data_IF_335225650635
#
_entry.id   IF_335225650635
#
_cell.length_a   1.000
_cell.length_b   1.000
_cell.length_c   1.000
_cell.angle_alpha   90.00
_cell.angle_beta   90.00
_cell.angle_gamma   90.00
#
_symmetry.space_group_name_H-M   'P 1'
#
loop_
_entity.id
_entity.type
_entity.pdbx_description
1 polymer ?
#
# COMPACT_ATOMS: atom_id res chain seq x y z
N UNK A 1 58.58 -18.54 -17.21
CA UNK A 1 57.42 -19.30 -18.07
C UNK A 1 57.09 -20.90 -16.89
N UNK A 2 56.14 -20.94 -16.45
CA UNK A 2 55.78 -21.74 -15.24
C UNK A 2 55.34 -20.97 -13.58
N UNK A 3 53.94 -20.90 -13.80
CA UNK A 3 53.42 -20.86 -12.32
C UNK A 3 53.68 -21.98 -11.83
N UNK A 4 52.48 -22.07 -10.48
CA UNK A 4 52.52 -21.40 -9.05
C UNK A 4 52.42 -22.77 -7.94
N UNK A 5 51.96 -22.14 -7.41
CA UNK A 5 50.91 -22.63 -5.91
C UNK A 5 51.43 -21.84 -4.53
N UNK A 6 50.58 -21.23 -4.17
CA UNK A 6 49.15 -21.45 -2.97
C UNK A 6 49.58 -21.22 -2.05
N UNK A 7 48.90 -20.04 -1.38
CA UNK A 7 48.38 -20.05 -0.18
C UNK A 7 47.05 -19.76 0.06
N UNK A 8 46.42 -20.78 1.00
CA UNK A 8 45.03 -21.22 1.18
C UNK A 8 44.49 -20.25 2.43
N UNK A 9 43.60 -19.62 1.70
CA UNK A 9 42.37 -18.76 2.86
C UNK A 9 41.31 -19.83 3.17
N UNK A 10 40.74 -19.94 4.45
CA UNK A 10 39.56 -21.25 4.88
C UNK A 10 38.47 -19.33 4.96
N UNK A 11 37.50 -19.15 3.93
CA UNK A 11 36.29 -18.45 4.37
C UNK A 11 35.24 -19.17 5.34
N UNK A 12 34.69 -19.17 6.79
CA UNK A 12 33.50 -19.76 7.05
C UNK A 12 32.44 -19.04 6.24
N UNK A 13 31.41 -19.83 6.20
CA UNK A 13 29.84 -19.06 5.81
C UNK A 13 29.22 -19.91 6.84
N UNK A 14 28.86 -18.58 7.89
CA UNK A 14 27.42 -19.14 8.50
C UNK A 14 26.08 -18.74 7.66
N UNK A 15 25.22 -19.19 7.38
CA UNK A 15 24.09 -18.92 7.27
C UNK A 15 22.62 -19.63 8.67
N UNK A 16 22.16 -19.06 9.04
CA UNK A 16 21.24 -19.22 9.18
C UNK A 16 19.93 -19.25 8.62
N UNK A 17 19.34 -20.43 9.02
CA UNK A 17 17.68 -20.50 8.72
C UNK A 17 17.22 -20.81 9.15
N UNK A 18 16.04 -19.61 10.10
CA UNK A 18 15.16 -20.45 11.04
C UNK A 18 14.07 -21.12 10.55
N UNK A 19 13.72 -22.53 10.96
CA UNK A 19 12.30 -23.13 10.23
C UNK A 19 11.85 -23.36 11.94
N UNK A 20 10.61 -22.73 12.64
CA UNK A 20 9.74 -23.34 13.33
C UNK A 20 9.16 -24.51 12.59
N UNK A 21 9.11 -25.91 13.27
CA UNK A 21 8.09 -26.68 13.49
C UNK A 21 8.74 -27.55 14.58
N UNK A 22 7.46 -27.72 16.02
CA UNK A 22 7.25 -28.47 16.82
C UNK A 22 8.33 -29.13 17.37
N UNK A 23 8.63 -28.83 19.10
CA UNK A 23 9.24 -29.68 19.87
C UNK A 23 10.23 -30.77 19.26
N UNK A 24 11.33 -30.34 19.83
CA UNK A 24 12.59 -31.48 20.31
C UNK A 24 13.21 -30.76 19.92
N UNK A 25 14.65 -30.65 20.73
CA UNK A 25 16.09 -29.98 20.40
C UNK A 25 17.14 -31.39 20.22
N UNK A 26 17.45 -31.81 19.16
CA UNK A 26 18.42 -32.93 19.21
C UNK A 26 19.59 -32.69 18.24
N UNK A 27 21.21 -32.55 18.42
CA UNK A 27 22.32 -31.88 17.92
C UNK A 27 23.12 -33.13 16.92
N UNK A 28 22.84 -33.01 15.79
CA UNK A 28 23.85 -33.92 15.41
C UNK A 28 24.81 -32.83 14.88
N UNK A 29 26.19 -33.27 15.30
CA UNK A 29 27.77 -32.71 14.72
C UNK A 29 27.96 -33.65 13.28
N UNK A 30 28.30 -32.63 12.25
CA UNK A 30 29.35 -33.46 10.86
C UNK A 30 30.72 -32.55 10.85
N UNK A 31 31.61 -33.26 10.69
CA UNK A 31 33.09 -33.32 10.67
C UNK A 31 34.10 -32.34 9.60
N UNK A 32 34.94 -31.66 10.80
CA UNK A 32 36.35 -30.78 9.83
C UNK A 32 37.16 -31.64 9.34
N UNK A 33 37.69 -30.64 8.28
CA UNK A 33 38.38 -31.52 7.31
C UNK A 33 40.14 -29.89 7.49
N UNK A 34 41.33 -30.59 7.83
CA UNK A 34 42.29 -29.76 8.44
C UNK A 34 43.31 -30.16 7.13
N UNK A 35 44.44 -29.60 7.02
CA UNK A 35 45.27 -29.71 6.54
C UNK A 35 46.36 -28.92 6.73
N UNK A 36 47.27 -29.46 6.84
CA UNK A 36 48.80 -28.54 7.65
C UNK A 36 49.80 -28.19 7.09
N UNK A 37 50.68 -27.12 7.42
CA UNK A 37 51.90 -26.83 6.65
C UNK A 37 53.56 -27.17 7.40
N UNK A 38 54.34 -27.53 6.92
CA UNK A 38 55.53 -28.02 7.08
C UNK A 38 56.85 -26.98 7.01
N UNK A 39 57.21 -26.59 8.15
CA UNK A 39 58.66 -25.53 8.06
C UNK A 39 60.15 -26.13 8.03
N UNK A 40 60.78 -25.25 7.59
CA UNK A 40 62.04 -25.35 7.29
C UNK A 40 63.17 -24.20 7.82
N UNK A 41 64.10 -24.66 8.26
CA UNK A 41 65.21 -23.34 8.83
C UNK A 41 65.91 -22.17 7.96
N UNK A 42 65.79 -21.24 8.41
CA UNK A 42 66.73 -20.56 7.61
C UNK A 42 67.90 -19.62 8.92
N UNK A 43 68.92 -19.41 8.14
CA UNK A 43 70.42 -19.55 9.02
C UNK A 43 70.76 -18.06 9.00
N UNK A 44 71.30 -17.22 10.04
CA UNK A 44 71.22 -15.64 10.07
C UNK A 44 72.74 -15.14 9.14
N UNK A 45 72.30 -14.27 8.65
CA UNK A 45 73.45 -13.43 8.04
C UNK A 45 73.38 -11.68 8.49
N UNK A 46 74.22 -11.13 9.00
CA UNK A 46 74.53 -10.07 10.03
C UNK A 46 73.89 -8.63 9.32
N UNK A 47 73.43 -7.79 10.13
CA UNK A 47 72.98 -5.92 9.36
C UNK A 47 74.30 -5.40 9.75
N UNK A 48 74.00 -4.14 9.00
CA UNK A 48 74.77 -2.92 8.89
C UNK A 48 74.01 -1.63 9.82
N UNK A 49 74.62 -1.12 10.66
CA UNK A 49 74.13 0.63 10.31
C UNK A 49 73.01 1.19 11.32
N UNK A 50 73.31 1.66 12.57
CA UNK A 50 72.32 2.07 13.61
C UNK A 50 71.79 3.50 13.18
N UNK A 51 71.88 4.11 11.95
CA UNK A 51 72.09 5.56 12.05
C UNK A 51 70.58 5.50 10.86
N UNK A 52 70.17 4.57 10.24
CA UNK A 52 69.30 4.65 9.66
C UNK A 52 67.72 4.37 10.72
N UNK A 53 68.41 3.35 11.43
CA UNK A 53 66.98 2.79 12.57
C UNK A 53 66.47 3.90 13.44
N UNK A 54 67.41 5.01 13.85
CA UNK A 54 67.06 6.23 14.09
C UNK A 54 66.36 6.80 13.60
N UNK A 55 66.54 7.46 12.39
CA UNK A 55 65.44 7.95 11.67
C UNK A 55 64.02 7.44 11.35
N UNK A 56 64.01 5.82 11.08
CA UNK A 56 63.24 5.22 10.82
C UNK A 56 62.29 5.15 12.45
N UNK A 57 62.79 5.09 13.16
CA UNK A 57 61.89 5.28 14.94
C UNK A 57 61.29 6.63 14.82
N UNK A 58 62.17 7.81 14.91
CA UNK A 58 61.27 8.97 14.72
C UNK A 58 60.47 9.63 13.30
N UNK A 59 60.92 8.63 12.59
CA UNK A 59 59.90 9.25 11.17
C UNK A 59 58.24 8.28 11.51
N UNK A 60 58.77 6.98 12.23
CA UNK A 60 57.45 6.06 12.85
C UNK A 60 56.92 6.65 14.13
N UNK A 61 57.31 7.62 14.89
CA UNK A 61 56.84 7.88 15.63
C UNK A 61 55.93 9.42 15.52
N UNK A 62 56.43 10.08 14.53
CA UNK A 62 56.16 11.15 13.85
C UNK A 62 54.80 10.43 12.80
N UNK A 63 54.61 9.57 12.28
CA UNK A 63 53.86 8.67 11.39
C UNK A 63 52.53 8.19 12.55
N UNK A 64 52.96 7.84 14.23
CA UNK A 64 51.44 7.48 14.75
C UNK A 64 51.33 8.86 15.14
N UNK A 65 51.84 9.73 15.09
CA UNK A 65 51.21 11.31 15.32
C UNK A 65 50.12 11.70 14.30
N UNK A 66 50.01 11.56 13.08
CA UNK A 66 49.78 11.33 12.36
C UNK A 66 48.63 10.57 12.15
N UNK A 67 47.97 10.30 13.34
CA UNK A 67 46.39 9.61 13.15
C UNK A 67 45.72 11.00 13.64
N UNK A 68 45.04 11.79 12.68
CA UNK A 68 44.21 12.28 12.06
C UNK A 68 43.01 11.29 12.46
N UNK A 69 42.13 11.92 13.07
CA UNK A 69 40.52 11.21 13.03
C UNK A 69 40.63 10.96 12.01
N UNK A 70 40.96 9.59 11.49
CA UNK A 70 39.75 8.55 10.40
C UNK A 70 39.11 8.20 10.97
N UNK A 71 37.74 8.93 11.32
CA UNK A 71 36.45 8.48 11.64
C UNK A 71 36.23 7.13 10.49
N UNK A 72 36.49 6.28 11.09
CA UNK A 72 36.11 4.64 10.72
C UNK A 72 34.95 4.80 9.31
N UNK A 73 35.45 5.37 8.67
CA UNK A 73 34.96 5.05 6.77
C UNK A 73 34.30 3.41 7.28
N UNK A 74 33.26 2.93 8.04
CA UNK A 74 32.41 1.72 7.84
C UNK A 74 32.33 1.18 6.44
N UNK A 75 33.69 0.80 5.44
CA UNK A 75 33.32 0.56 4.37
C UNK A 75 32.92 -1.00 4.30
N UNK A 76 32.05 -1.35 5.66
CA UNK A 76 31.19 -2.40 5.50
C UNK A 76 30.20 -2.81 4.28
N UNK A 77 30.01 -3.99 3.79
CA UNK A 77 29.17 -4.10 2.39
C UNK A 77 28.03 -3.93 2.80
N UNK A 78 27.86 -3.61 4.09
CA UNK A 78 26.26 -3.13 3.97
C UNK A 78 26.40 -1.64 4.94
N UNK A 79 25.45 -0.19 4.45
CA UNK A 79 25.82 0.59 5.49
C UNK A 79 24.22 1.29 5.05
N UNK A 80 23.86 1.59 6.72
CA UNK A 80 22.58 2.00 6.79
C UNK A 80 22.59 3.60 5.69
N UNK A 81 21.98 3.45 4.91
CA UNK A 81 21.87 5.01 4.18
C UNK A 81 20.81 5.77 4.97
N UNK A 82 20.86 7.67 5.29
CA UNK A 82 20.25 8.40 5.26
C UNK A 82 19.60 8.56 4.81
N UNK A 83 17.96 8.29 4.28
CA UNK A 83 17.13 8.49 3.60
C UNK A 83 17.06 9.97 2.90
N UNK A 84 18.11 11.06 3.63
CA UNK A 84 17.46 12.33 3.37
C UNK A 84 18.96 12.75 2.15
N UNK A 85 19.51 11.42 2.08
CA UNK A 85 20.98 11.65 0.98
C UNK A 85 20.30 11.16 -0.32
N UNK A 86 19.10 10.38 -0.18
CA UNK A 86 18.55 9.95 -1.14
C UNK A 86 17.37 10.60 -1.85
N UNK A 87 17.27 11.83 -1.47
CA UNK A 87 16.33 13.33 -2.28
C UNK A 87 14.94 12.86 -1.75
N UNK A 88 14.91 11.84 -0.80
CA UNK A 88 12.87 10.93 -0.23
C UNK A 88 12.14 12.15 0.09
N UNK A 89 11.87 12.67 -0.34
CA UNK A 89 10.56 13.53 0.08
C UNK A 89 9.59 12.75 0.86
N UNK A 90 8.66 13.56 1.59
CA UNK A 90 7.83 12.63 2.15
C UNK A 90 6.91 11.89 1.15
N UNK A 91 6.63 10.33 1.44
CA UNK A 91 5.87 9.50 0.82
C UNK A 91 4.48 10.77 0.10
N UNK A 92 4.54 10.12 -1.12
CA UNK A 92 2.50 10.63 -1.43
C UNK A 92 2.40 9.57 -2.08
N UNK A 93 0.76 9.67 -2.03
CA UNK A 93 -0.22 8.79 -2.63
C UNK A 93 -0.49 9.84 -3.92
N UNK A 94 -0.84 9.07 -5.14
CA UNK A 94 -1.22 9.55 -6.44
C UNK A 94 -1.81 8.61 -7.21
N UNK A 95 -2.27 9.17 -7.99
CA UNK A 95 -3.97 8.18 -8.68
C UNK A 95 -3.89 8.26 -10.08
N UNK A 96 -3.70 7.53 -10.61
CA UNK A 96 -3.74 7.66 -12.60
C UNK A 96 -4.91 7.14 -13.06
N UNK A 97 -5.08 7.66 -14.07
CA UNK A 97 -6.99 7.32 -15.09
C UNK A 97 -5.84 7.53 -16.28
N UNK A 98 -6.17 6.45 -17.55
CA UNK A 98 -5.43 6.28 -18.85
C UNK A 98 -6.05 5.22 -19.15
N UNK A 99 -6.01 5.68 -20.86
CA UNK A 99 -6.54 4.43 -20.95
C UNK A 99 -4.98 3.83 -22.20
N UNK A 100 -4.95 2.04 -22.36
CA UNK A 100 -3.87 1.43 -22.53
C UNK A 100 -4.63 0.74 -24.22
N UNK A 101 -3.62 1.05 -24.78
CA UNK A 101 -4.45 0.63 -26.35
C UNK A 101 -3.41 -0.53 -26.84
N UNK A 102 -3.77 -1.67 -27.24
CA UNK A 102 -3.13 -2.86 -27.70
C UNK A 102 -3.74 -2.92 -28.99
N UNK A 103 -3.00 -2.60 -30.06
CA UNK A 103 -3.19 -2.13 -31.35
C UNK A 103 -2.09 -3.70 -31.88
N UNK A 104 -2.78 -4.43 -32.40
CA UNK A 104 -2.45 -5.81 -33.54
C UNK A 104 -2.44 -5.13 -34.81
N UNK A 105 -3.17 -4.51 -35.23
CA UNK A 105 -3.74 -4.02 -36.73
C UNK A 105 -3.25 -3.15 -36.85
N UNK A 106 -3.58 -2.97 -38.32
CA UNK A 106 -3.41 -1.72 -38.95
C UNK A 106 -1.79 -1.76 -39.46
N UNK A 107 -1.35 -0.36 -39.99
CA UNK A 107 0.10 -0.31 -40.73
C UNK A 107 0.96 -0.39 -39.66
N UNK A 108 0.93 0.48 -38.27
CA UNK A 108 2.13 0.35 -37.58
C UNK A 108 1.12 0.15 -35.87
N UNK A 109 1.10 -1.66 -35.83
CA UNK A 109 0.55 -2.15 -34.58
C UNK A 109 1.78 -1.60 -33.46
N UNK A 110 1.24 -1.51 -32.26
CA UNK A 110 1.63 -1.19 -31.08
C UNK A 110 2.01 -2.94 -30.27
N UNK A 111 1.44 -3.83 -30.91
CA UNK A 111 1.59 -4.97 -30.22
C UNK A 111 2.28 -6.16 -31.20
N UNK A 112 3.12 -6.99 -31.25
CA UNK A 112 3.58 -7.71 -31.75
C UNK A 112 3.63 -9.09 -30.89
N UNK A 113 3.02 -10.55 -31.72
CA UNK A 113 3.46 -11.92 -31.37
C UNK A 113 4.47 -12.43 -31.55
N UNK A 114 5.48 -12.78 -30.78
CA UNK A 114 6.78 -12.51 -30.69
C UNK A 114 7.10 -14.80 -30.60
N UNK A 115 6.17 -15.00 -29.50
CA UNK A 115 5.87 -16.49 -29.45
C UNK A 115 4.48 -17.13 -29.78
N UNK A 116 4.36 -17.81 -31.03
CA UNK A 116 2.98 -18.48 -31.00
C UNK A 116 2.67 -19.63 -29.81
N UNK A 117 1.31 -19.38 -29.52
CA UNK A 117 0.87 -20.57 -28.76
C UNK A 117 1.06 -22.20 -29.69
N UNK A 118 1.13 -23.40 -29.01
CA UNK A 118 1.10 -24.49 -29.95
C UNK A 118 -0.39 -24.78 -30.25
N UNK A 119 -0.10 -25.80 -31.91
CA UNK A 119 -1.35 -25.74 -32.29
C UNK A 119 -2.91 -26.41 -31.06
N UNK A 120 -3.64 -26.00 -31.46
CA UNK A 120 -5.35 -26.73 -30.91
C UNK A 120 -5.45 -26.04 -28.96
N UNK A 121 -4.30 -24.89 -29.24
CA UNK A 121 -4.86 -24.18 -27.51
C UNK A 121 -5.81 -23.32 -27.97
N UNK A 122 -6.66 -23.22 -26.75
CA UNK A 122 -8.15 -22.77 -26.81
C UNK A 122 -7.47 -21.41 -25.93
N UNK A 123 -6.93 -21.15 -25.04
CA UNK A 123 -6.27 -20.46 -24.22
C UNK A 123 -4.92 -19.71 -24.69
N UNK A 124 -5.12 -19.91 -25.85
CA UNK A 124 -3.21 -19.77 -26.18
C UNK A 124 -2.11 -19.73 -25.54
N UNK A 125 -2.22 -20.41 -24.39
CA UNK A 125 -0.68 -20.94 -23.31
C UNK A 125 0.28 -21.19 -24.38
N UNK A 126 1.42 -20.34 -23.58
CA UNK A 126 2.45 -20.65 -24.60
C UNK A 126 2.89 -19.32 -24.93
N UNK A 127 1.65 -18.49 -25.71
CA UNK A 127 2.00 -17.09 -26.93
C UNK A 127 2.50 -16.33 -26.13
N UNK A 128 3.44 -15.41 -26.69
CA UNK A 128 4.20 -14.14 -26.08
C UNK A 128 3.97 -12.97 -26.90
N UNK A 129 3.24 -11.61 -26.83
CA UNK A 129 3.95 -10.41 -27.31
C UNK A 129 4.56 -9.22 -26.64
N UNK A 130 5.25 -8.78 -27.36
CA UNK A 130 5.91 -7.63 -27.48
C UNK A 130 4.69 -6.26 -27.10
N UNK A 131 4.83 -5.45 -26.48
CA UNK A 131 4.14 -4.00 -26.16
C UNK A 131 5.09 -3.10 -26.64
N UNK A 132 4.47 -1.86 -26.87
CA UNK A 132 4.66 -0.74 -26.74
C UNK A 132 3.34 0.53 -27.08
N UNK A 133 2.66 0.20 -26.27
CA UNK A 133 1.40 0.53 -26.40
C UNK A 133 1.30 1.91 -26.12
N UNK A 134 0.40 3.01 -26.89
CA UNK A 134 -0.16 4.14 -26.07
C UNK A 134 -0.82 3.94 -24.68
N UNK A 135 -0.84 5.30 -23.69
CA UNK A 135 -1.32 5.23 -23.05
C UNK A 135 -2.06 7.02 -22.85
N UNK A 136 -3.48 6.97 -23.10
CA UNK A 136 -4.31 8.17 -23.28
C UNK A 136 -5.27 8.53 -22.16
N UNK A 137 -5.39 9.81 -22.47
CA UNK A 137 -6.57 10.59 -21.72
C UNK A 137 -7.86 9.93 -21.60
N UNK A 138 -8.15 9.48 -23.22
CA UNK A 138 -10.02 9.16 -23.64
C UNK A 138 -9.29 7.68 -23.96
N UNK A 139 -10.84 7.53 -24.03
CA UNK A 139 -10.72 5.89 -25.05
C UNK A 139 -10.31 5.95 -26.72
N UNK A 140 -10.39 7.21 -27.34
CA UNK A 140 -10.02 7.87 -28.26
C UNK A 140 -8.43 7.63 -28.33
N UNK A 141 -8.19 7.14 -29.53
CA UNK A 141 -6.54 7.38 -29.81
C UNK A 141 -5.44 8.35 -29.76
N UNK A 142 -6.56 8.77 -30.50
CA UNK A 142 -6.28 10.68 -31.07
C UNK A 142 -6.72 11.70 -29.65
N UNK A 143 -7.00 11.51 -28.41
CA UNK A 143 -6.79 11.53 -27.32
C UNK A 143 -5.53 12.19 -26.68
N UNK A 144 -5.19 12.76 -25.49
CA UNK A 144 -4.27 13.43 -24.92
C UNK A 144 -3.29 12.19 -24.86
N UNK A 145 -1.89 12.01 -25.32
CA UNK A 145 -0.83 11.13 -24.92
C UNK A 145 -0.14 11.35 -23.92
N UNK A 146 -0.51 10.25 -22.35
CA UNK A 146 0.59 10.66 -21.17
C UNK A 146 1.59 10.00 -21.49
N UNK A 147 1.98 8.71 -22.15
CA UNK A 147 3.13 7.83 -22.09
C UNK A 147 2.87 6.72 -22.83
N UNK A 148 3.77 5.68 -22.07
CA UNK A 148 3.76 4.31 -22.76
C UNK A 148 3.61 3.37 -22.44
N UNK A 149 3.14 2.08 -22.11
CA UNK A 149 3.43 0.66 -21.91
C UNK A 149 3.94 -0.12 -22.66
N UNK A 150 5.25 -0.57 -21.95
CA UNK A 150 6.59 -0.79 -22.82
C UNK A 150 6.62 -2.30 -22.12
N UNK A 151 6.81 -3.36 -23.03
CA UNK A 151 7.67 -4.95 -21.97
C UNK A 151 6.91 -5.67 -22.50
N UNK A 152 6.12 -6.79 -22.17
CA UNK A 152 5.30 -8.05 -22.96
C UNK A 152 4.31 -8.87 -22.16
N UNK A 153 3.30 -9.33 -22.47
CA UNK A 153 2.27 -10.57 -21.84
C UNK A 153 2.33 -11.84 -22.74
N UNK A 154 2.04 -12.35 -21.52
CA UNK A 154 1.93 -14.05 -22.14
C UNK A 154 1.05 -14.84 -21.57
N UNK A 155 0.45 -15.76 -22.84
CA UNK A 155 -0.99 -16.43 -22.01
C UNK A 155 -0.48 -17.72 -21.17
N UNK A 156 -0.81 -17.06 -20.11
CA UNK A 156 0.46 -17.86 -18.74
C UNK A 156 -1.00 -19.01 -17.94
N UNK A 157 -1.79 -19.03 -18.30
CA UNK A 157 -3.26 -20.46 -17.87
C UNK A 157 -3.79 -21.15 -19.01
N UNK A 158 -3.67 -22.39 -18.69
CA UNK A 158 -4.32 -23.65 -19.23
C UNK A 158 -5.91 -23.53 -19.10
N UNK A 159 -6.16 -23.29 -17.95
CA UNK A 159 -7.59 -23.21 -18.56
C UNK A 159 -8.47 -22.02 -18.40
N UNK A 160 -7.64 -20.96 -18.45
CA UNK A 160 -8.64 -19.93 -19.17
C UNK A 160 -7.33 -18.74 -19.91
N UNK A 161 -8.33 -17.92 -20.79
CA UNK A 161 -7.47 -17.15 -20.91
C UNK A 161 -6.97 -15.98 -20.23
N UNK A 162 -5.93 -16.27 -19.33
CA UNK A 162 -5.02 -15.50 -18.29
C UNK A 162 -3.73 -15.11 -18.72
N UNK A 163 -3.25 -14.02 -19.23
CA UNK A 163 -2.07 -13.58 -19.24
C UNK A 163 -1.15 -12.92 -18.08
N UNK A 164 -0.27 -12.84 -18.38
CA UNK A 164 0.81 -12.74 -17.46
C UNK A 164 1.63 -11.60 -18.22
N UNK A 165 1.29 -10.19 -17.15
CA UNK A 165 1.57 -8.58 -17.78
C UNK A 165 3.29 -8.12 -17.04
N UNK A 166 3.89 -8.33 -17.92
CA UNK A 166 5.18 -7.55 -17.37
C UNK A 166 5.55 -6.47 -17.86
N UNK A 167 5.07 -5.17 -17.68
CA UNK A 167 5.59 -4.15 -18.59
C UNK A 167 5.60 -2.83 -17.52
N UNK A 168 6.26 -1.67 -17.79
CA UNK A 168 6.52 -0.69 -17.25
C UNK A 168 5.55 0.39 -17.90
N UNK A 169 4.81 1.30 -17.21
CA UNK A 169 4.13 2.68 -18.05
C UNK A 169 4.75 3.50 -17.87
N UNK A 170 5.67 4.32 -18.56
CA UNK A 170 6.58 4.93 -18.69
C UNK A 170 5.70 6.21 -19.29
N UNK A 171 5.87 7.64 -18.59
CA UNK A 171 4.96 8.74 -18.59
C UNK A 171 6.09 9.55 -19.16
N UNK A 172 5.54 10.54 -20.44
CA UNK A 172 6.10 11.26 -21.65
C UNK A 172 6.04 12.97 -20.82
N UNK A 173 5.24 13.09 -20.31
CA UNK A 173 4.56 14.18 -20.13
C UNK A 173 4.18 14.91 -18.52
N UNK A 174 3.83 16.09 -18.25
CA UNK A 174 3.55 16.92 -17.22
C UNK A 174 4.67 16.54 -16.26
N UNK A 175 4.30 16.64 -14.77
CA UNK A 175 5.55 16.69 -14.00
C UNK A 175 6.07 15.18 -13.77
N UNK A 176 5.04 14.38 -14.29
CA UNK A 176 6.15 12.60 -14.40
C UNK A 176 6.60 12.36 -15.14
N UNK A 177 7.09 13.14 -16.31
CA UNK A 177 7.84 12.93 -17.74
C UNK A 177 9.21 12.21 -17.46
N UNK A 178 9.49 11.33 -17.91
CA UNK A 178 10.56 9.93 -17.75
C UNK A 178 10.58 9.97 -16.82
N UNK A 179 9.59 9.55 -15.62
CA UNK A 179 9.27 8.61 -14.65
C UNK A 179 8.59 6.85 -14.59
N UNK A 180 8.70 6.05 -14.76
CA UNK A 180 8.08 4.51 -14.82
C UNK A 180 7.27 4.10 -13.37
N UNK A 181 6.44 3.23 -13.53
CA UNK A 181 5.78 2.31 -12.63
C UNK A 181 5.75 1.29 -13.16
N UNK A 182 6.50 -0.15 -12.49
CA UNK A 182 6.55 -1.47 -13.23
C UNK A 182 5.17 -2.05 -12.64
N UNK A 183 4.66 -3.16 -13.16
CA UNK A 183 3.58 -4.19 -13.27
C UNK A 183 3.78 -5.45 -13.88
N UNK A 184 3.87 -6.14 -12.94
CA UNK A 184 3.91 -7.81 -12.94
C UNK A 184 2.60 -8.41 -12.30
N UNK A 185 1.94 -9.13 -13.01
CA UNK A 185 0.70 -9.44 -12.12
C UNK A 185 -0.40 -10.53 -13.67
N UNK A 186 -0.87 -11.17 -12.96
CA UNK A 186 -2.02 -11.80 -13.47
C UNK A 186 -2.93 -11.42 -14.08
N UNK A 187 -3.69 -11.14 -15.10
CA UNK A 187 -4.41 -10.90 -16.09
C UNK A 187 -5.86 -11.31 -16.57
N UNK A 188 -6.83 -12.08 -15.97
CA UNK A 188 -7.83 -12.81 -16.92
C UNK A 188 -8.90 -11.45 -17.08
N UNK A 189 -8.50 -11.91 -18.64
CA UNK A 189 -9.14 -11.01 -19.72
C UNK A 189 -10.48 -10.47 -19.84
N UNK A 190 -11.15 -11.67 -19.26
CA UNK A 190 -12.73 -11.86 -19.28
C UNK A 190 -13.66 -11.08 -17.61
N UNK A 191 -12.56 -11.17 -16.86
CA UNK A 191 -13.03 -10.43 -15.62
C UNK A 191 -13.21 -9.15 -15.80
N UNK A 192 -14.42 -8.42 -14.94
CA UNK A 192 -14.80 -7.08 -15.39
C UNK A 192 -14.00 -6.33 -14.64
N UNK A 193 -13.58 -6.63 -13.31
CA UNK A 193 -12.11 -5.50 -13.16
C UNK A 193 -11.00 -6.65 -12.71
N UNK A 194 -9.55 -6.43 -13.04
CA UNK A 194 -8.61 -7.29 -12.48
C UNK A 194 -7.69 -6.06 -11.69
N UNK A 195 -7.10 -6.98 -10.97
CA UNK A 195 -5.84 -6.21 -10.02
C UNK A 195 -4.67 -6.63 -10.39
N UNK A 196 -3.71 -5.32 -10.68
CA UNK A 196 -2.62 -6.16 -10.76
C UNK A 196 -1.32 -5.47 -9.84
N UNK A 197 -0.29 -5.89 -9.49
CA UNK A 197 0.53 -5.54 -8.53
C UNK A 197 1.78 -4.48 -8.94
N UNK A 198 1.77 -3.56 -8.60
CA UNK A 198 2.78 -2.15 -8.79
C UNK A 198 3.93 -2.89 -8.10
N UNK A 199 4.89 -3.60 -8.20
CA UNK A 199 6.42 -3.92 -8.10
C UNK A 199 7.34 -3.20 -8.07
N UNK A 200 7.42 -1.49 -8.59
CA UNK A 200 7.98 -0.61 -8.59
C UNK A 200 8.04 0.41 -8.99
N UNK A 201 9.02 1.52 -9.50
CA UNK A 201 9.19 2.56 -10.07
C UNK A 201 10.30 3.14 -10.10
N UNK A 202 10.33 4.13 -10.96
CA UNK A 202 11.60 4.91 -11.34
C UNK A 202 11.49 6.70 -11.22
N UNK A 203 12.49 7.60 -11.44
CA UNK A 203 12.14 8.62 -10.65
C UNK A 203 11.55 9.33 -10.16
N UNK A 204 10.03 10.22 -10.36
CA UNK A 204 9.26 10.50 -9.10
C UNK A 204 8.92 9.17 -8.11
N UNK A 205 8.52 8.13 -8.80
CA UNK A 205 8.34 7.04 -8.25
C UNK A 205 9.18 5.64 -7.86
N UNK A 206 10.36 6.35 -7.78
CA UNK A 206 11.57 5.58 -7.58
C UNK A 206 10.59 5.11 -5.71
N UNK A 207 10.89 3.85 -5.09
CA UNK A 207 10.36 2.73 -4.17
C UNK A 207 8.42 2.95 -4.47
N UNK A 208 7.55 2.98 -5.17
CA UNK A 208 6.95 3.21 -5.54
C UNK A 208 6.14 1.26 -5.15
N UNK A 209 5.02 1.90 -4.50
CA UNK A 209 4.43 0.62 -4.13
C UNK A 209 2.31 0.79 -4.13
N UNK A 210 2.15 -0.19 -4.69
CA UNK A 210 0.37 -0.28 -5.04
C UNK A 210 -0.18 -1.00 -6.00
N UNK A 211 -1.35 -1.10 -6.51
CA UNK A 211 -1.82 -1.97 -7.46
C UNK A 211 -2.32 -0.78 -8.77
N UNK A 212 -2.82 -1.81 -9.48
CA UNK A 212 -3.53 -0.71 -10.67
C UNK A 212 -5.27 -2.39 -11.30
N UNK A 213 -5.71 -1.03 -11.28
CA UNK A 213 -7.24 -2.45 -12.17
C UNK A 213 -7.52 -1.57 -13.25
N UNK A 214 -7.39 -2.91 -13.82
CA UNK A 214 -8.10 -2.81 -15.76
C UNK A 214 -9.24 -2.85 -15.96
N UNK A 215 -9.76 -2.70 -16.48
CA UNK A 215 -11.16 -3.00 -16.99
C UNK A 215 -11.39 -2.70 -18.49
N UNK A 216 -11.64 -3.16 -19.09
CA UNK A 216 -11.95 -3.29 -20.79
C UNK A 216 -12.99 -2.91 -21.23
N UNK A 217 -12.42 -1.56 -22.07
CA UNK A 217 -13.76 -0.40 -22.63
C UNK A 217 -14.03 -1.00 -23.87
N UNK A 218 -12.76 -1.70 -24.70
CA UNK A 218 -13.31 -2.40 -26.03
C UNK A 218 -12.84 -3.56 -26.25
N UNK A 219 -12.68 -4.65 -27.06
CA UNK A 219 -12.16 -5.58 -27.69
C UNK A 219 -12.87 -6.56 -28.82
N UNK A 220 -12.19 -5.99 -29.88
CA UNK A 220 -12.23 -6.60 -31.40
C UNK A 220 -11.45 -8.15 -31.52
N UNK A 221 -12.42 -8.78 -31.44
CA UNK A 221 -11.96 -10.24 -31.82
C UNK A 221 -10.97 -10.80 -32.52
N UNK A 222 -11.68 -10.30 -33.76
CA UNK A 222 -10.80 -10.88 -35.12
C UNK A 222 -9.30 -10.34 -35.36
N UNK A 223 -9.57 -8.83 -34.36
CA UNK A 223 -7.69 -8.60 -34.77
C UNK A 223 -6.55 -8.61 -33.80
N UNK A 224 -7.95 -8.89 -32.45
CA UNK A 224 -7.13 -9.02 -31.03
C UNK A 224 -7.17 -7.33 -30.48
N UNK A 225 -7.07 -6.17 -31.48
CA UNK A 225 -6.86 -4.98 -30.30
C UNK A 225 -7.74 -4.75 -29.63
N UNK A 226 -7.68 -4.42 -28.54
CA UNK A 226 -7.99 -3.55 -27.28
C UNK A 226 -8.17 -2.45 -26.83
N UNK A 227 -8.55 -2.20 -25.92
CA UNK A 227 -9.04 -0.57 -25.18
C UNK A 227 -9.20 -1.00 -23.69
N UNK A 228 -8.10 -1.01 -22.84
CA UNK A 228 -8.15 -1.00 -21.70
C UNK A 228 -8.07 0.03 -20.92
N UNK A 229 -8.85 0.43 -19.70
CA UNK A 229 -9.00 1.22 -18.96
C UNK A 229 -8.29 1.24 -17.91
N UNK A 230 -7.27 1.58 -17.05
CA UNK A 230 -6.58 1.51 -16.03
C UNK A 230 -6.77 2.80 -14.95
N UNK A 231 -7.58 2.43 -13.84
CA UNK A 231 -8.61 3.28 -13.11
C UNK A 231 -8.35 2.35 -11.62
N UNK A 232 -8.50 3.13 -10.23
CA UNK A 232 -9.36 2.72 -9.29
C UNK A 232 -9.06 3.12 -7.89
N UNK A 233 -9.92 3.65 -7.40
CA UNK A 233 -10.47 4.42 -6.37
C UNK A 233 -11.53 5.77 -6.06
N UNK A 234 -12.32 5.31 -5.81
CA UNK A 234 -13.62 5.95 -5.62
C UNK A 234 -13.67 6.89 -4.13
N UNK A 235 -13.52 7.86 -4.37
CA UNK A 235 -13.36 8.93 -3.09
C UNK A 235 -14.93 9.89 -3.28
N UNK A 236 -15.88 8.97 -2.03
CA UNK A 236 -17.28 9.89 -2.16
C UNK A 236 -16.83 11.02 -0.84
N UNK A 237 -17.33 11.74 -0.90
CA UNK A 237 -17.89 12.67 0.42
C UNK A 237 -19.42 12.75 0.10
N UNK A 238 -20.20 12.31 1.09
CA UNK A 238 -21.18 12.44 2.14
C UNK A 238 -21.57 13.55 3.27
N UNK A 239 -22.44 14.42 3.04
CA UNK A 239 -23.08 15.12 4.12
C UNK A 239 -24.25 14.47 4.00
N UNK A 240 -24.67 14.46 5.81
CA UNK A 240 -25.99 14.03 6.17
C UNK A 240 -26.04 14.62 7.55
N UNK A 241 -27.42 14.50 8.30
CA UNK A 241 -27.42 14.97 9.61
C UNK A 241 -28.38 13.56 10.51
N UNK A 242 -27.43 13.26 11.57
CA UNK A 242 -28.18 11.94 11.98
C UNK A 242 -28.45 12.85 13.38
N UNK A 243 -29.80 12.33 13.85
CA UNK A 243 -30.68 12.92 14.39
C UNK A 243 -30.92 11.77 15.86
N UNK A 244 -30.48 12.45 16.81
CA UNK A 244 -30.41 11.67 17.96
C UNK A 244 -32.12 12.06 18.79
N UNK A 245 -32.84 10.96 18.96
CA UNK A 245 -34.23 11.32 20.02
C UNK A 245 -34.23 10.59 21.07
N UNK A 246 -34.11 10.71 22.37
CA UNK A 246 -33.81 10.37 23.78
C UNK A 246 -35.08 10.56 24.58
N UNK A 247 -35.21 11.99 24.20
CA UNK A 247 -37.03 12.47 25.07
C UNK A 247 -38.06 12.33 23.49
N UNK A 248 -39.30 12.76 24.71
CA UNK A 248 -40.63 12.62 23.93
C UNK A 248 -41.43 11.47 23.96
N UNK A 249 -42.27 11.12 23.24
CA UNK A 249 -42.96 10.27 22.84
C UNK A 249 -42.69 8.91 21.55
N UNK A 250 -41.96 9.19 20.91
CA UNK A 250 -40.92 8.52 19.86
C UNK A 250 -39.59 8.85 19.86
N UNK A 251 -39.19 8.10 21.04
CA UNK A 251 -37.72 7.91 21.19
C UNK A 251 -36.98 6.99 19.90
N UNK A 252 -35.67 7.30 19.30
CA UNK A 252 -34.67 6.67 18.15
C UNK A 252 -33.67 6.17 18.72
N UNK A 253 -33.20 6.19 20.58
CA UNK A 253 -32.04 6.16 21.16
C UNK A 253 -32.76 5.74 22.64
N UNK A 254 -32.44 4.53 22.79
CA UNK A 254 -33.18 4.08 24.31
C UNK A 254 -32.23 3.25 25.13
N UNK A 255 -31.80 3.64 26.82
CA UNK A 255 -31.35 3.35 27.62
C UNK A 255 -30.94 1.36 27.65
N UNK A 256 -29.77 0.70 27.34
CA UNK A 256 -29.64 -0.95 27.45
C UNK A 256 -29.24 -1.08 28.49
N UNK A 257 -28.47 -0.25 29.35
CA UNK A 257 -27.55 -0.44 30.27
C UNK A 257 -27.49 1.38 31.02
N UNK A 258 -27.97 1.10 32.12
CA UNK A 258 -28.10 3.07 32.59
C UNK A 258 -26.56 3.22 33.04
N UNK A 259 -26.71 4.54 33.57
CA UNK A 259 -25.15 4.62 34.02
C UNK A 259 -25.00 3.83 35.94
N UNK A 260 -24.09 3.16 36.28
CA UNK A 260 -23.91 2.89 37.53
C UNK A 260 -24.16 3.94 38.42
N UNK A 261 -23.84 5.01 38.11
CA UNK A 261 -24.55 6.55 38.82
C UNK A 261 -25.35 7.46 38.45
N UNK A 262 -26.67 7.77 38.64
CA UNK A 262 -27.27 8.97 38.10
C UNK A 262 -26.74 10.43 38.49
N UNK A 263 -25.71 10.50 39.45
CA UNK A 263 -24.93 11.65 39.68
C UNK A 263 -23.81 12.09 38.56
N UNK A 264 -23.18 11.14 37.74
CA UNK A 264 -22.24 10.69 36.89
C UNK A 264 -22.25 12.13 36.06
N UNK A 265 -21.04 13.07 35.83
CA UNK A 265 -21.23 14.05 35.27
C UNK A 265 -20.92 13.85 33.36
N UNK A 266 -20.79 12.67 33.55
CA UNK A 266 -20.18 11.66 31.86
C UNK A 266 -21.37 10.80 31.82
N UNK A 267 -21.95 10.31 32.94
CA UNK A 267 -22.77 9.07 33.17
C UNK A 267 -21.89 7.78 32.24
N UNK A 268 -20.45 7.86 32.38
CA UNK A 268 -19.49 6.68 32.60
C UNK A 268 -20.59 5.50 32.91
N UNK A 269 -20.06 4.38 31.63
CA UNK A 269 -20.77 3.02 31.88
C UNK A 269 -22.53 3.23 31.27
N UNK A 270 -22.66 4.11 31.14
CA UNK A 270 -24.23 4.21 30.23
C UNK A 270 -24.19 3.74 28.55
N UNK A 271 -24.98 2.84 28.29
CA UNK A 271 -25.24 2.42 26.92
C UNK A 271 -26.60 2.62 26.37
N UNK A 272 -26.34 2.68 25.07
CA UNK A 272 -28.02 3.35 24.47
C UNK A 272 -27.93 2.55 23.10
N UNK A 273 -28.75 1.51 22.70
CA UNK A 273 -28.69 1.36 21.42
C UNK A 273 -30.28 2.22 20.78
N UNK A 274 -29.68 2.32 19.57
CA UNK A 274 -30.21 3.38 18.67
C UNK A 274 -30.75 2.71 17.19
N UNK A 275 -31.64 3.63 16.55
CA UNK A 275 -32.34 3.53 15.35
C UNK A 275 -32.20 4.81 15.11
N UNK A 276 -31.30 5.73 14.04
CA UNK A 276 -31.57 7.07 14.41
C UNK A 276 -31.79 7.51 12.50
N UNK A 277 -32.93 8.98 12.24
CA UNK A 277 -32.47 9.01 11.13
C UNK A 277 -31.45 9.65 10.88
N UNK A 278 -30.89 9.77 9.27
CA UNK A 278 -30.19 10.05 8.71
C UNK A 278 -30.60 11.33 7.43
N UNK A 279 -30.36 12.38 7.70
CA UNK A 279 -31.44 13.54 6.82
C UNK A 279 -30.57 13.98 5.66
N UNK A 280 -31.11 14.79 4.27
CA UNK A 280 -30.07 15.57 3.78
C UNK A 280 -29.56 17.03 4.60
N UNK A 281 -30.97 17.57 5.37
CA UNK A 281 -30.77 18.94 5.87
C UNK A 281 -31.09 18.62 7.39
N UNK A 282 -30.55 19.31 8.59
CA UNK A 282 -30.47 19.49 9.49
C UNK A 282 -31.65 19.64 10.22
N UNK A 283 -33.11 19.41 9.66
CA UNK A 283 -34.55 19.57 10.28
C UNK A 283 -34.95 17.98 9.66
N UNK A 284 -35.58 17.22 11.22
CA UNK A 284 -35.58 16.06 11.25
C UNK A 284 -37.43 15.51 9.92
N UNK A 285 -37.43 16.52 9.26
CA UNK A 285 -38.58 16.42 8.24
C UNK A 285 -37.94 16.49 6.95
N UNK A 286 -36.78 16.64 7.15
CA UNK A 286 -35.73 16.94 5.61
C UNK A 286 -35.95 15.80 4.82
N UNK A 287 -35.65 15.49 3.98
CA UNK A 287 -35.43 13.89 2.99
C UNK A 287 -34.80 12.34 4.05
N UNK A 288 -35.10 11.74 4.29
CA UNK A 288 -34.41 10.62 4.62
C UNK A 288 -33.71 9.91 3.57
N UNK A 289 -32.24 9.80 3.90
CA UNK A 289 -31.72 9.63 2.80
C UNK A 289 -30.75 7.94 3.43
N UNK A 290 -31.04 7.70 4.89
CA UNK A 290 -30.43 6.56 5.65
C UNK A 290 -30.40 6.57 6.71
N UNK A 291 -30.07 5.36 7.85
CA UNK A 291 -30.77 4.85 9.21
C UNK A 291 -29.07 4.98 9.59
N UNK A 292 -28.98 5.35 10.70
CA UNK A 292 -27.87 5.08 11.71
C UNK A 292 -28.13 3.91 12.61
N UNK A 293 -27.27 2.82 12.88
CA UNK A 293 -28.32 1.77 13.44
C UNK A 293 -26.71 1.08 14.40
N UNK A 294 -27.08 1.16 15.40
CA UNK A 294 -26.10 0.99 16.20
C UNK A 294 -26.24 0.78 18.17
N UNK A 295 -25.15 1.15 18.96
CA UNK A 295 -24.87 1.62 19.87
C UNK A 295 -23.78 2.94 20.37
N UNK A 296 -23.86 3.35 21.50
CA UNK A 296 -22.74 4.41 21.84
C UNK A 296 -22.69 4.07 23.35
N UNK A 297 -21.68 4.01 23.95
CA UNK A 297 -21.66 3.78 25.28
C UNK A 297 -20.83 5.16 25.74
N UNK A 298 -21.02 5.86 27.38
CA UNK A 298 -20.16 6.59 27.67
C UNK A 298 -19.08 6.34 28.21
N UNK A 299 -17.95 6.59 27.50
CA UNK A 299 -16.73 5.35 27.85
C UNK A 299 -15.37 6.30 28.46
N UNK A 300 -15.91 7.33 28.68
CA UNK A 300 -14.66 8.57 29.39
C UNK A 300 -15.33 8.47 30.83
N UNK A 301 -14.59 8.97 32.49
CA UNK A 301 -14.67 8.98 33.38
C UNK A 301 -14.61 10.59 33.48
N UNK A 302 -13.39 11.23 32.80
CA UNK A 302 -13.22 12.64 33.38
C UNK A 302 -14.05 13.88 32.28
N UNK A 303 -14.65 13.34 31.06
CA UNK A 303 -15.32 14.17 30.10
C UNK A 303 -16.45 13.05 29.39
N UNK A 304 -17.75 13.89 29.28
CA UNK A 304 -18.26 13.30 28.34
C UNK A 304 -18.07 12.98 26.59
N UNK A 305 -17.33 11.47 26.43
CA UNK A 305 -17.18 11.23 25.34
C UNK A 305 -17.71 9.93 25.12
N UNK A 306 -18.18 9.20 24.15
CA UNK A 306 -18.98 8.32 23.85
C UNK A 306 -17.94 7.21 22.55
N UNK A 307 -18.30 6.35 22.69
CA UNK A 307 -18.03 5.45 21.81
C UNK A 307 -18.87 4.63 21.13
N UNK A 308 -18.81 5.57 19.68
CA UNK A 308 -19.54 5.20 19.12
C UNK A 308 -19.55 3.60 18.01
N UNK A 309 -20.22 2.66 17.76
CA UNK A 309 -20.28 1.21 17.49
C UNK A 309 -21.77 1.48 16.46
N UNK A 310 -21.51 1.89 14.97
CA UNK A 310 -22.91 1.52 14.24
C UNK A 310 -22.78 1.99 12.58
N UNK A 311 -23.72 1.31 12.36
CA UNK A 311 -23.64 1.47 10.50
C UNK A 311 -24.51 2.54 10.35
N UNK A 312 -24.40 3.40 8.86
CA UNK A 312 -25.36 4.28 8.44
C UNK A 312 -25.48 3.12 6.92
N UNK A 313 -26.89 2.88 6.94
CA UNK A 313 -27.38 1.85 6.20
C UNK A 313 -28.36 3.20 5.13
N UNK A 314 -27.81 3.18 3.83
CA UNK A 314 -28.58 3.75 3.01
C UNK A 314 -29.85 3.18 2.47
N UNK A 315 -31.18 4.39 2.62
CA UNK A 315 -32.48 3.27 2.18
C UNK A 315 -32.70 4.09 0.96
N UNK A 316 -31.75 5.30 0.27
CA UNK A 316 -32.24 5.82 -0.78
C UNK A 316 -31.19 6.29 -1.79
N UNK A 317 -31.47 6.66 -2.98
CA UNK A 317 -30.45 7.47 -3.64
C UNK A 317 -29.64 5.87 -4.16
N UNK A 318 -28.23 6.51 -4.96
CA UNK A 318 -27.51 5.49 -5.51
C UNK A 318 -26.53 4.75 -4.62
N UNK A 319 -26.58 4.83 -3.35
CA UNK A 319 -26.21 3.95 -2.50
C UNK A 319 -26.70 3.18 -1.40
N UNK A 320 -28.48 3.44 -1.94
CA UNK A 320 -29.46 2.48 -1.73
C UNK A 320 -29.01 0.93 -1.17
N UNK A 321 -29.17 0.46 0.00
CA UNK A 321 -29.02 -0.85 0.10
C UNK A 321 -27.57 -1.46 0.61
N UNK A 322 -26.29 0.16 0.53
CA UNK A 322 -25.15 -0.22 1.11
C UNK A 322 -25.04 0.23 2.55
N UNK A 323 -23.96 0.04 2.81
CA UNK A 323 -23.54 0.75 4.83
C UNK A 323 -22.09 0.97 4.71
N UNK A 324 -21.94 2.16 5.09
CA UNK A 324 -20.98 2.16 5.89
C UNK A 324 -20.74 2.21 7.54
N UNK A 325 -19.48 1.50 7.95
CA UNK A 325 -19.87 0.98 9.17
C UNK A 325 -18.20 2.06 10.20
N UNK A 326 -19.02 3.09 11.04
CA UNK A 326 -18.03 4.03 11.97
C UNK A 326 -18.06 2.70 13.29
N UNK A 327 -16.57 3.08 13.86
CA UNK A 327 -15.75 3.20 15.30
C UNK A 327 -15.50 3.73 15.93
N UNK A 328 -15.79 4.80 16.72
CA UNK A 328 -14.93 5.84 17.07
C UNK A 328 -15.31 6.75 18.04
N UNK A 329 -14.27 7.13 19.32
CA UNK A 329 -14.55 7.89 20.31
C UNK A 329 -14.89 9.37 19.43
N UNK A 330 -15.79 10.04 20.64
CA UNK A 330 -16.50 10.82 20.20
C UNK A 330 -16.74 12.07 21.24
N UNK A 331 -15.96 12.81 21.72
CA UNK A 331 -16.05 13.90 22.36
C UNK A 331 -17.07 14.75 22.23
N UNK A 332 -18.05 14.37 23.03
CA UNK A 332 -18.99 15.50 22.26
C UNK A 332 -19.07 17.28 22.33
N UNK A 333 -18.58 17.88 23.36
CA UNK A 333 -18.26 18.85 23.28
C UNK A 333 -16.63 19.64 22.18
N UNK A 334 -15.97 18.59 21.35
CA UNK A 334 -15.15 18.91 20.66
C UNK A 334 -15.92 19.89 19.32
N UNK A 335 -15.58 21.22 18.75
CA UNK A 335 -16.13 21.21 17.65
C UNK A 335 -16.14 20.69 16.39
N UNK A 336 -15.24 19.82 16.50
CA UNK A 336 -15.42 18.57 14.96
C UNK A 336 -14.86 17.49 15.71
N UNK A 337 -15.64 16.25 15.42
CA UNK A 337 -14.64 15.05 15.85
C UNK A 337 -14.27 13.88 14.66
N UNK A 338 -13.61 13.39 14.81
CA UNK A 338 -13.46 12.76 13.72
C UNK A 338 -13.46 11.23 14.15
N UNK A 339 -13.79 10.31 13.67
CA UNK A 339 -14.69 8.74 13.66
C UNK A 339 -13.80 7.89 12.47
N UNK A 340 -13.19 6.91 12.73
CA UNK A 340 -12.64 5.83 11.56
C UNK A 340 -13.62 5.39 10.62
N UNK A 341 -13.79 5.29 9.22
CA UNK A 341 -14.75 4.11 8.39
C UNK A 341 -13.87 2.69 8.65
N UNK A 342 -14.71 2.34 9.44
CA UNK A 342 -13.49 0.65 9.04
C UNK A 342 -14.35 -0.82 8.12
N UNK A 343 -14.96 -0.09 7.89
CA UNK A 343 -15.51 -0.93 6.51
C UNK A 343 -17.31 -0.78 6.09
N UNK A 344 -17.39 -1.43 5.19
CA UNK A 344 -18.46 -0.63 4.27
C UNK A 344 -19.22 -2.02 3.91
N UNK A 345 -20.29 -2.24 3.44
CA UNK A 345 -20.99 -3.19 2.26
C UNK A 345 -21.64 -2.78 0.98
N UNK A 346 -21.99 -3.44 -0.10
CA UNK A 346 -22.74 -3.05 -1.03
C UNK A 346 -21.58 -2.40 -2.15
N UNK A 347 -22.11 -0.90 -2.50
CA UNK A 347 -21.37 -0.46 -3.09
C UNK A 347 -19.62 0.36 -2.53
N UNK A 348 -20.00 0.41 -0.84
CA UNK A 348 -18.79 0.31 -0.21
C UNK A 348 -17.82 -0.78 0.77
N UNK A 349 -17.65 -1.98 -0.32
CA UNK A 349 -17.12 -2.92 0.04
C UNK A 349 -15.92 -2.59 -0.09
N UNK A 350 -15.34 -2.40 0.42
CA UNK A 350 -13.39 -2.35 1.42
C UNK A 350 -13.37 -0.96 1.73
N UNK A 351 -14.44 -0.24 2.08
CA UNK A 351 -14.80 0.99 2.62
C UNK A 351 -13.38 1.43 3.20
N UNK A 352 -12.92 2.30 3.69
CA UNK A 352 -11.70 3.42 4.00
C UNK A 352 -11.96 4.38 4.35
N UNK A 353 -12.00 5.33 5.61
CA UNK A 353 -11.94 6.87 5.31
C UNK A 353 -12.26 7.14 6.78
N UNK A 354 -12.86 8.38 6.91
CA UNK A 354 -12.91 9.25 8.18
C UNK A 354 -14.41 9.87 7.97
N UNK A 355 -14.99 10.24 9.03
CA UNK A 355 -15.87 10.91 9.39
C UNK A 355 -15.74 12.03 10.27
N UNK A 356 -16.15 13.42 10.01
CA UNK A 356 -15.84 14.42 11.01
C UNK A 356 -17.41 14.88 10.94
N UNK A 357 -17.78 14.99 12.65
CA UNK A 357 -18.86 15.06 12.74
C UNK A 357 -19.01 16.22 13.80
N UNK A 358 -20.16 17.42 13.39
CA UNK A 358 -20.38 18.59 14.23
C UNK A 358 -21.75 18.67 14.90
N UNK A 359 -21.38 19.30 15.89
CA UNK A 359 -22.65 19.41 16.55
C UNK A 359 -23.60 20.70 16.01
N UNK A 360 -25.17 20.33 15.45
CA UNK A 360 -25.90 21.64 15.57
C UNK A 360 -26.53 21.53 16.15
N UNK A 361 -27.54 21.13 16.71
CA UNK A 361 -28.09 21.17 17.58
C UNK A 361 -27.67 20.30 19.38
N UNK A 362 -27.85 20.66 20.82
CA UNK A 362 -28.08 19.28 21.57
C UNK A 362 -28.66 19.73 22.78
N UNK A 363 -29.73 19.62 23.12
CA UNK A 363 -30.43 19.63 24.04
C UNK A 363 -30.05 19.11 25.51
N UNK A 364 -29.27 19.55 26.55
CA UNK A 364 -28.91 19.12 27.68
C UNK A 364 -29.72 18.45 28.50
N UNK A 365 -31.32 18.98 28.16
CA UNK A 365 -31.72 18.46 29.36
C UNK A 365 -32.37 17.40 28.83
N UNK A 366 -33.07 16.76 27.77
CA UNK A 366 -33.64 15.75 26.93
C UNK A 366 -32.44 14.65 26.48
N UNK A 367 -31.42 15.41 25.86
CA UNK A 367 -30.18 14.38 25.51
C UNK A 367 -30.49 14.52 23.80
N UNK A 368 -31.61 14.88 23.38
CA UNK A 368 -31.72 15.22 21.73
C UNK A 368 -30.74 15.68 21.20
N UNK A 369 -29.71 15.19 20.47
CA UNK A 369 -29.13 16.08 19.40
C UNK A 369 -29.13 15.82 17.45
N UNK A 370 -28.88 16.63 16.94
CA UNK A 370 -28.39 16.94 15.40
C UNK A 370 -27.16 16.81 15.30
N UNK A 371 -26.66 16.00 14.34
CA UNK A 371 -25.02 16.21 14.65
C UNK A 371 -24.83 15.90 12.72
N UNK A 372 -24.17 17.02 12.45
CA UNK A 372 -23.89 17.13 10.90
C UNK A 372 -22.91 15.90 10.76
N UNK A 373 -22.71 15.22 9.83
CA UNK A 373 -21.23 14.07 9.57
C UNK A 373 -21.11 14.53 7.94
N UNK A 374 -19.99 14.65 8.00
CA UNK A 374 -18.58 14.77 6.85
C UNK A 374 -18.01 13.32 6.56
N UNK A 375 -18.54 12.63 6.10
CA UNK A 375 -18.09 11.37 5.75
C UNK A 375 -17.14 11.23 4.18
N UNK A 376 -15.78 11.27 4.12
CA UNK A 376 -15.27 11.20 3.11
C UNK A 376 -14.48 9.52 3.20
N UNK A 377 -15.29 8.49 2.17
CA UNK A 377 -14.83 7.22 1.96
C UNK A 377 -14.35 6.90 0.28
N UNK A 378 -13.29 6.23 0.94
CA UNK A 378 -12.40 5.43 -0.61
C UNK A 378 -13.54 3.65 -0.51
N UNK A 379 -13.97 3.90 -2.19
CA UNK A 379 -14.27 2.21 -2.68
C UNK A 379 -13.94 2.13 -3.75
N UNK A 380 -14.57 1.17 -4.09
CA UNK A 380 -14.60 0.27 -5.28
C UNK A 380 -15.31 0.22 -6.61
#
# INVERSE_FOLDING_TARGET
MWQPNLVNYSFNLYGQFHYICGHKETTICEPEVVIKFKRGKATMAKTPSSILATQFIILSLLSSFAIILVQGEDQGFVRSLDPKLLGLKKEKLSHFRFYWHDIYSGKNPSAVGVVRAPTNSSTLFGSVSMIDDPLTQGPELSSKLWGRAQGFYASASQQEVGLLMAMNFHFIEGKYNGSTVSVLGRNQVFNKVREMPIIGGSGLFRFARGYVEARTHSFTPSTGDAIVEYNREKLTHICLYWHDIVGGPHPTAIDVVPPPSKSSPTNFGLVRMFDNALTQGPELSSELVARAQGFYASAAQKELSLLMAQNFAFVQGEFNGSTITLLGRNSVFNKVRELPVIGGSGVFRFAKGYAEASTHTFDLTTGDATVEYNIYVLHY
#
